data_IF_083516240953
#
_entry.id   IF_083516240953
#
_cell.length_a   1.000
_cell.length_b   1.000
_cell.length_c   1.000
_cell.angle_alpha   90.00
_cell.angle_beta   90.00
_cell.angle_gamma   90.00
#
_symmetry.space_group_name_H-M   'P 1'
#
loop_
_entity.id
_entity.type
_entity.pdbx_description
1 polymer ?
#
# COMPACT_ATOMS: atom_id res chain seq x y z
N UNK A 1 21.63 -28.56 12.83
CA UNK A 1 22.10 -27.84 13.44
C UNK A 1 20.54 -27.13 13.03
N UNK A 2 19.69 -26.27 14.06
CA UNK A 2 18.26 -25.49 13.57
C UNK A 2 19.20 -24.08 13.85
N UNK A 3 19.82 -23.76 12.80
CA UNK A 3 20.23 -21.99 13.03
C UNK A 3 19.25 -20.72 13.11
N UNK A 4 17.90 -21.21 13.33
CA UNK A 4 16.85 -20.12 13.76
C UNK A 4 16.65 -19.80 15.05
N UNK A 5 17.74 -21.07 15.73
CA UNK A 5 17.33 -20.74 17.51
C UNK A 5 18.84 -19.49 17.24
N UNK A 6 19.41 -19.10 16.32
CA UNK A 6 20.80 -18.43 16.63
C UNK A 6 20.06 -16.78 16.79
N UNK A 7 18.89 -16.50 16.35
CA UNK A 7 17.49 -15.67 16.56
C UNK A 7 17.50 -14.86 18.29
N UNK A 8 17.14 -16.09 19.16
CA UNK A 8 17.14 -16.31 20.65
C UNK A 8 18.29 -15.83 21.41
N UNK A 9 19.64 -15.74 21.03
CA UNK A 9 20.74 -15.92 21.66
C UNK A 9 21.18 -14.32 22.28
N UNK A 10 21.70 -14.16 23.13
CA UNK A 10 21.74 -12.36 23.81
C UNK A 10 23.02 -12.01 22.68
N UNK A 11 22.42 -11.32 21.79
CA UNK A 11 23.84 -10.43 20.43
C UNK A 11 23.01 -8.72 20.69
N UNK A 12 24.63 -8.32 20.87
CA UNK A 12 24.11 -6.79 20.44
C UNK A 12 22.86 -6.45 19.06
N UNK A 13 21.72 -6.09 19.81
CA UNK A 13 21.41 -5.37 18.85
C UNK A 13 21.03 -4.12 18.70
N UNK A 14 21.00 -3.77 16.81
CA UNK A 14 20.95 -2.89 16.24
C UNK A 14 20.08 -1.56 17.05
N UNK A 15 20.45 -0.24 16.94
CA UNK A 15 19.39 0.70 17.64
C UNK A 15 18.39 0.29 17.58
N UNK A 16 17.08 1.04 18.25
CA UNK A 16 15.67 1.13 17.99
C UNK A 16 14.94 1.71 17.23
N UNK A 17 14.79 1.76 15.65
CA UNK A 17 13.99 3.27 15.34
C UNK A 17 12.35 3.12 15.53
N UNK A 18 11.98 3.81 16.71
CA UNK A 18 10.53 3.82 16.89
C UNK A 18 10.04 4.33 16.11
N UNK A 19 8.88 4.46 15.70
CA UNK A 19 7.90 4.84 14.93
C UNK A 19 7.77 6.56 15.66
N UNK A 20 7.66 7.88 14.87
CA UNK A 20 7.25 8.49 14.75
C UNK A 20 5.63 9.10 14.51
N UNK A 21 5.18 10.65 15.35
CA UNK A 21 4.20 10.97 15.17
C UNK A 21 3.65 11.57 13.95
N UNK A 22 3.12 11.54 12.72
CA UNK A 22 3.01 12.39 11.59
C UNK A 22 2.45 13.72 11.88
N UNK A 23 3.37 14.39 11.33
CA UNK A 23 2.74 15.96 11.97
C UNK A 23 1.10 16.07 10.96
N UNK A 24 0.94 17.40 11.50
CA UNK A 24 -0.68 17.50 10.80
C UNK A 24 -1.61 16.84 10.68
N UNK A 25 -1.70 15.88 11.97
CA UNK A 25 -2.82 15.04 12.35
C UNK A 25 -3.54 15.58 13.89
N UNK A 26 -3.89 16.42 13.76
CA UNK A 26 -4.43 16.49 15.46
C UNK A 26 -5.41 15.22 16.56
N UNK A 27 -5.11 15.46 17.70
CA UNK A 27 -5.46 14.53 17.98
C UNK A 27 -7.38 14.64 18.86
N UNK A 28 -7.71 13.53 19.08
CA UNK A 28 -9.20 13.47 19.11
C UNK A 28 -10.08 14.20 17.92
N UNK A 29 -11.25 14.26 17.87
CA UNK A 29 -12.05 14.37 16.81
C UNK A 29 -11.79 15.45 15.89
N UNK A 30 -10.84 15.86 16.07
CA UNK A 30 -10.25 17.49 15.17
C UNK A 30 -9.80 16.34 13.45
N UNK A 31 -9.26 14.83 13.61
CA UNK A 31 -9.27 14.01 12.58
C UNK A 31 -10.67 13.96 11.28
N UNK A 32 -11.50 14.31 12.11
CA UNK A 32 -12.61 14.23 11.04
C UNK A 32 -12.68 15.05 9.73
N UNK A 33 -12.42 16.54 10.61
CA UNK A 33 -11.96 17.97 9.40
C UNK A 33 -10.93 17.48 9.07
N UNK A 34 -9.75 17.48 9.42
CA UNK A 34 -8.58 16.72 8.61
C UNK A 34 -8.97 16.35 7.60
N UNK A 35 -9.05 14.94 7.56
CA UNK A 35 -9.93 13.62 6.27
C UNK A 35 -10.85 14.68 5.44
N UNK A 36 -11.43 15.17 5.92
CA UNK A 36 -12.79 16.25 5.14
C UNK A 36 -12.08 17.08 4.54
N UNK A 37 -10.67 17.65 4.77
CA UNK A 37 -10.15 18.90 4.15
C UNK A 37 -9.06 18.09 3.12
N UNK A 38 -8.33 17.43 3.34
CA UNK A 38 -7.29 16.89 2.39
C UNK A 38 -6.97 15.18 3.29
N UNK A 39 -6.59 14.71 2.39
CA UNK A 39 -6.32 12.90 2.06
C UNK A 39 -4.72 13.32 3.26
N UNK A 40 -4.58 12.05 3.67
CA UNK A 40 -3.40 12.04 4.74
C UNK A 40 -2.95 10.63 4.04
N UNK A 41 -1.65 10.79 3.61
CA UNK A 41 -0.57 9.23 3.77
C UNK A 41 0.14 9.18 5.00
N UNK A 42 0.30 7.81 5.49
CA UNK A 42 1.18 7.16 6.51
C UNK A 42 2.13 6.01 5.73
N UNK A 43 3.28 5.99 6.66
CA UNK A 43 4.42 5.28 5.75
C UNK A 43 4.86 5.21 7.08
N UNK A 44 4.47 3.40 7.08
CA UNK A 44 4.86 2.21 8.73
C UNK A 44 6.37 1.83 7.93
N UNK A 45 7.33 1.40 8.85
CA UNK A 45 6.85 1.51 10.62
C UNK A 45 7.73 2.94 10.75
N UNK A 46 7.87 3.60 9.86
CA UNK A 46 8.54 5.13 10.33
C UNK A 46 7.74 6.26 10.93
N UNK A 47 6.72 6.11 10.74
CA UNK A 47 4.88 6.75 11.14
C UNK A 47 4.38 5.72 11.32
N UNK A 48 4.03 6.27 12.73
CA UNK A 48 3.04 5.31 13.76
C UNK A 48 1.74 5.17 13.14
N UNK A 49 1.13 4.17 13.15
CA UNK A 49 0.04 3.36 12.72
C UNK A 49 -1.40 3.83 13.55
N UNK A 50 -0.74 4.96 15.22
CA UNK A 50 -1.96 5.36 15.79
C UNK A 50 -3.00 6.15 15.25
N UNK A 51 -2.56 6.96 14.32
CA UNK A 51 -3.68 7.26 13.31
C UNK A 51 -5.21 6.92 13.13
N UNK A 52 -4.69 5.42 12.61
CA UNK A 52 -5.76 4.66 12.31
C UNK A 52 -6.40 3.96 13.00
N UNK A 53 -5.73 3.68 14.18
CA UNK A 53 -6.34 3.14 15.66
C UNK A 53 -7.28 3.96 16.32
N UNK A 54 -6.84 4.98 16.58
CA UNK A 54 -7.44 6.40 16.74
C UNK A 54 -9.00 6.53 15.93
N UNK A 55 -8.37 6.72 15.00
CA UNK A 55 -9.98 6.83 14.01
C UNK A 55 -11.25 5.60 14.00
N UNK A 56 -10.44 4.73 14.39
CA UNK A 56 -11.59 3.78 14.37
C UNK A 56 -12.30 3.59 15.83
N UNK A 57 -11.38 3.70 17.20
CA UNK A 57 -11.63 4.26 18.53
C UNK A 57 -12.97 5.32 18.50
N UNK A 58 -12.42 6.26 18.11
CA UNK A 58 -13.76 7.79 17.57
C UNK A 58 -14.84 7.44 17.10
N UNK A 59 -14.26 6.33 16.13
CA UNK A 59 -15.76 5.67 14.78
C UNK A 59 -16.76 4.60 15.92
N UNK A 60 -15.97 4.05 16.71
CA UNK A 60 -16.56 3.20 17.89
C UNK A 60 -18.00 4.28 19.02
N UNK A 61 -16.91 5.27 19.03
CA UNK A 61 -17.95 6.22 20.30
C UNK A 61 -18.90 7.15 20.20
N UNK A 62 -18.59 7.96 18.87
CA UNK A 62 -18.95 8.82 17.58
C UNK A 62 -20.46 8.69 17.49
N UNK A 63 -21.79 9.40 18.44
CA UNK A 63 -23.15 9.07 18.37
C UNK A 63 -23.10 9.55 16.74
N UNK A 64 -22.70 10.36 15.99
CA UNK A 64 -23.07 10.80 14.29
C UNK A 64 -22.45 9.45 13.43
N UNK A 65 -21.60 8.66 13.98
CA UNK A 65 -21.53 7.17 13.11
C UNK A 65 -22.71 6.64 13.06
N UNK A 66 -23.00 6.07 12.05
CA UNK A 66 -23.84 5.09 11.76
C UNK A 66 -23.91 3.92 11.31
N UNK A 67 -22.67 3.71 10.17
CA UNK A 67 -22.09 2.30 9.81
C UNK A 67 -20.10 2.38 9.95
N UNK A 68 -19.75 1.10 9.92
CA UNK A 68 -18.43 1.03 9.96
C UNK A 68 -18.41 -0.19 9.17
N UNK A 69 -17.70 -0.31 8.01
CA UNK A 69 -17.32 -1.20 7.24
C UNK A 69 -15.94 -1.85 6.84
N UNK A 70 -15.32 -3.15 7.24
CA UNK A 70 -14.28 -3.56 7.53
C UNK A 70 -13.42 -4.72 7.31
N UNK A 71 -12.72 -4.60 6.23
CA UNK A 71 -11.97 -6.11 5.76
C UNK A 71 -11.20 -6.36 6.96
N UNK A 72 -11.28 -7.43 7.51
CA UNK A 72 -9.71 -8.28 8.83
C UNK A 72 -9.59 -8.88 8.46
N UNK A 73 -7.74 -9.42 8.32
CA UNK A 73 -7.49 -10.34 7.80
C UNK A 73 -6.20 -11.00 8.91
N UNK A 74 -6.45 -12.43 9.19
CA UNK A 74 -6.15 -13.05 10.06
C UNK A 74 -5.52 -11.88 11.13
N UNK A 75 -6.08 -11.34 12.61
CA UNK A 75 -6.29 -10.60 13.65
C UNK A 75 -6.33 -11.36 15.22
N UNK A 76 -5.77 -11.23 15.82
CA UNK A 76 -5.41 -11.53 17.22
C UNK A 76 -6.74 -11.23 18.28
N UNK A 77 -6.99 -12.33 18.84
CA UNK A 77 -8.02 -12.00 19.79
C UNK A 77 -7.91 -11.14 20.72
N UNK A 78 -6.89 -10.56 20.95
CA UNK A 78 -6.09 -9.40 21.83
C UNK A 78 -6.88 -8.19 20.84
N UNK A 79 -6.48 -8.03 19.67
CA UNK A 79 -6.28 -6.86 18.67
C UNK A 79 -7.31 -6.00 19.25
N UNK A 80 -6.80 -4.07 18.98
CA UNK A 80 -7.40 -3.15 19.37
C UNK A 80 -8.59 -2.88 18.34
N UNK A 81 -8.65 -3.49 17.28
CA UNK A 81 -9.05 -3.14 16.08
C UNK A 81 -10.73 -4.11 16.50
N UNK A 82 -10.36 -5.24 16.62
CA UNK A 82 -11.92 -6.19 16.88
C UNK A 82 -12.34 -5.54 18.04
N UNK A 83 -11.84 -4.92 19.15
CA UNK A 83 -12.66 -4.75 20.32
C UNK A 83 -13.57 -3.05 19.89
N UNK A 84 -12.90 -2.22 19.01
CA UNK A 84 -13.43 -1.14 18.42
C UNK A 84 -14.86 -1.31 17.77
N UNK A 85 -14.41 -2.20 16.93
CA UNK A 85 -15.88 -2.67 16.37
C UNK A 85 -16.81 -3.20 17.05
N UNK A 86 -15.90 -4.40 17.93
CA UNK A 86 -17.28 -4.75 19.05
C UNK A 86 -17.88 -3.64 19.94
N UNK A 87 -17.35 -2.42 20.15
CA UNK A 87 -18.07 -1.45 20.96
C UNK A 87 -18.48 -0.41 19.94
N UNK A 88 -18.50 -0.40 18.82
CA UNK A 88 -19.35 0.38 17.77
C UNK A 88 -20.72 -0.61 17.50
N UNK A 89 -20.39 -2.07 17.87
CA UNK A 89 -21.87 -2.20 17.43
C UNK A 89 -22.60 -2.80 18.69
N UNK A 90 -22.22 -3.00 20.10
CA UNK A 90 -22.64 -2.35 21.03
C UNK A 90 -23.43 -0.87 21.24
N UNK A 91 -22.78 0.04 20.50
CA UNK A 91 -23.21 1.42 20.38
C UNK A 91 -24.38 1.56 19.75
N UNK A 92 -25.23 0.58 18.78
CA UNK A 92 -25.92 0.12 18.41
C UNK A 92 -25.44 0.95 16.73
N UNK A 93 -24.02 0.72 16.13
CA UNK A 93 -23.77 1.56 15.31
C UNK A 93 -24.15 -0.28 13.50
N UNK A 94 -24.03 0.06 12.50
CA UNK A 94 -24.23 -1.07 11.88
C UNK A 94 -22.80 -0.84 11.73
N UNK A 95 -22.47 -2.44 12.22
CA UNK A 95 -20.65 -2.75 11.57
C UNK A 95 -21.05 -4.15 11.06
N UNK A 96 -20.11 -3.99 9.89
CA UNK A 96 -20.07 -5.57 8.62
C UNK A 96 -18.32 -4.83 8.85
N UNK A 97 -18.32 -6.53 8.98
CA UNK A 97 -16.75 -7.52 8.83
C UNK A 97 -16.80 -8.69 8.02
N UNK A 98 -15.34 -7.99 6.75
CA UNK A 98 -15.11 -9.00 6.12
C UNK A 98 -14.44 -9.95 6.50
N UNK A 99 -14.10 -11.56 6.55
CA UNK A 99 -13.33 -12.10 7.29
C UNK A 99 -12.75 -13.00 6.34
N UNK A 100 -11.38 -13.70 6.12
CA UNK A 100 -11.06 -14.39 5.19
C UNK A 100 -10.79 -15.95 6.12
N UNK A 101 -11.87 -16.69 5.91
CA UNK A 101 -11.68 -18.12 6.33
C UNK A 101 -10.75 -19.24 5.79
N UNK A 102 -9.81 -19.85 6.09
CA UNK A 102 -9.08 -20.52 5.22
C UNK A 102 -9.33 -22.08 5.68
N UNK A 103 -9.19 -23.05 5.00
CA UNK A 103 -10.02 -24.31 5.25
C UNK A 103 -8.92 -25.00 6.39
N UNK A 104 -9.94 -25.92 7.14
CA UNK A 104 -9.65 -26.56 8.16
C UNK A 104 -8.61 -26.44 9.10
N UNK A 105 -7.47 -25.78 9.14
CA UNK A 105 -6.64 -25.57 10.39
C UNK A 105 -6.38 -24.60 11.12
N UNK A 106 -7.03 -23.18 10.11
CA UNK A 106 -7.03 -22.11 10.91
C UNK A 106 -8.10 -21.99 12.01
N UNK A 107 -9.13 -22.63 11.46
CA UNK A 107 -10.01 -22.06 12.01
C UNK A 107 -10.41 -21.64 13.27
N UNK A 108 -10.29 -22.19 14.46
CA UNK A 108 -10.01 -22.22 16.04
C UNK A 108 -9.85 -20.81 16.38
N UNK A 109 -8.97 -20.20 15.71
CA UNK A 109 -8.31 -19.30 16.39
C UNK A 109 -9.57 -17.51 15.47
N UNK A 110 -9.47 -18.15 14.11
CA UNK A 110 -10.34 -17.12 13.70
C UNK A 110 -11.78 -16.58 14.15
N UNK A 111 -12.72 -18.13 14.26
CA UNK A 111 -13.86 -18.27 14.61
C UNK A 111 -13.78 -17.53 15.77
N UNK A 112 -12.77 -17.63 17.13
CA UNK A 112 -13.29 -16.80 18.39
C UNK A 112 -13.51 -15.28 18.50
N UNK A 113 -12.73 -14.63 17.54
CA UNK A 113 -13.12 -13.29 17.52
C UNK A 113 -14.28 -12.80 16.47
N UNK A 114 -14.73 -13.74 15.34
CA UNK A 114 -15.42 -13.77 14.50
C UNK A 114 -16.83 -13.70 15.41
N UNK A 115 -17.16 -14.87 16.33
CA UNK A 115 -17.92 -14.85 16.92
C UNK A 115 -18.25 -13.73 17.92
N UNK A 116 -17.47 -13.32 18.81
CA UNK A 116 -17.97 -12.33 19.27
C UNK A 116 -18.25 -10.96 18.60
N UNK A 117 -17.58 -10.75 17.65
CA UNK A 117 -18.18 -9.55 16.75
C UNK A 117 -19.79 -9.72 16.40
N UNK A 118 -19.92 -11.21 16.01
CA UNK A 118 -21.33 -11.98 15.87
C UNK A 118 -22.32 -11.23 16.93
N UNK A 119 -21.24 -11.62 18.17
CA UNK A 119 -22.22 -11.63 19.45
C UNK A 119 -22.28 -10.10 20.17
N UNK A 120 -21.50 -9.37 19.88
CA UNK A 120 -21.74 -8.24 19.83
C UNK A 120 -22.78 -7.18 18.67
N UNK A 121 -23.63 -7.87 17.88
CA UNK A 121 -24.18 -7.44 16.92
C UNK A 121 -23.74 -6.83 15.37
N UNK A 122 -22.20 -7.73 15.23
CA UNK A 122 -21.66 -6.57 13.85
C UNK A 122 -22.00 -8.05 12.98
N UNK A 123 -22.43 -7.87 11.86
CA UNK A 123 -21.98 -8.41 10.78
C UNK A 123 -21.14 -9.55 9.93
N UNK A 124 -20.71 -10.25 10.45
CA UNK A 124 -19.87 -10.73 9.51
C UNK A 124 -19.53 -11.86 8.62
N UNK A 125 -19.14 -11.25 7.59
CA UNK A 125 -19.35 -11.92 6.39
C UNK A 125 -17.82 -13.18 5.77
N UNK A 126 -18.35 -13.77 5.66
CA UNK A 126 -16.96 -15.00 5.14
C UNK A 126 -16.93 -14.86 3.68
N UNK A 127 -16.18 -13.75 2.86
CA UNK A 127 -15.47 -13.36 1.76
C UNK A 127 -16.39 -14.28 0.87
N UNK A 128 -15.82 -13.55 -0.92
CA UNK A 128 -16.22 -14.54 -1.51
C UNK A 128 -15.90 -15.95 -2.35
N UNK A 129 -16.98 -16.84 -2.10
CA UNK A 129 -16.48 -18.37 -2.34
C UNK A 129 -15.45 -18.53 -3.27
N UNK A 130 -14.41 -19.17 -3.01
CA UNK A 130 -13.56 -19.87 -3.53
C UNK A 130 -12.59 -18.60 -3.70
N UNK A 131 -12.55 -16.97 -3.29
CA UNK A 131 -11.67 -15.71 -3.28
C UNK A 131 -10.93 -15.74 -1.96
N UNK A 132 -9.64 -15.33 -1.85
CA UNK A 132 -8.81 -14.93 -0.49
C UNK A 132 -9.07 -13.27 -0.58
N UNK A 133 -9.61 -12.46 0.78
CA UNK A 133 -9.80 -11.60 0.57
C UNK A 133 -8.40 -10.73 1.29
N UNK A 134 -7.43 -9.93 0.84
CA UNK A 134 -6.17 -9.50 0.73
C UNK A 134 -6.67 -8.09 0.89
N UNK A 135 -7.39 -7.47 0.50
CA UNK A 135 -7.62 -5.83 0.25
C UNK A 135 -7.82 -5.42 1.71
N UNK A 136 -7.07 -4.30 2.29
CA UNK A 136 -7.18 -3.57 3.62
C UNK A 136 -7.91 -2.45 3.34
N UNK A 137 -8.95 -2.21 3.45
CA UNK A 137 -10.04 -1.08 3.80
C UNK A 137 -11.13 -1.14 4.74
N UNK A 138 -11.30 -0.36 5.58
CA UNK A 138 -12.20 0.80 6.22
C UNK A 138 -12.98 1.54 5.47
N UNK A 139 -13.75 1.89 5.80
CA UNK A 139 -15.07 2.64 5.29
C UNK A 139 -16.14 3.62 6.63
N UNK A 140 -15.81 4.43 7.04
CA UNK A 140 -16.65 4.99 8.36
C UNK A 140 -17.93 5.88 7.43
N UNK A 141 -19.53 5.42 8.18
CA UNK A 141 -20.40 6.33 7.75
C UNK A 141 -20.99 7.18 8.19
N UNK A 142 -20.48 8.52 8.41
CA UNK A 142 -21.20 9.39 9.13
C UNK A 142 -21.94 11.10 9.07
N UNK A 143 -22.71 10.80 10.28
CA UNK A 143 -24.21 12.16 9.50
C UNK A 143 -23.09 13.44 10.28
N UNK A 144 -23.04 14.02 9.22
CA UNK A 144 -22.36 15.24 8.83
C UNK A 144 -23.44 16.47 9.14
N UNK A 145 -23.21 17.46 9.21
CA UNK A 145 -24.05 18.81 9.17
C UNK A 145 -25.18 18.54 8.04
N UNK A 146 -24.42 18.67 6.57
CA UNK A 146 -25.00 18.81 5.57
C UNK A 146 -25.52 17.75 4.96
N UNK A 147 -24.80 16.17 5.39
CA UNK A 147 -25.42 15.22 5.02
C UNK A 147 -24.71 14.06 5.16
N UNK A 148 -24.81 12.92 4.28
CA UNK A 148 -23.93 11.57 5.08
C UNK A 148 -22.43 12.00 4.12
N UNK A 149 -21.67 11.89 5.21
CA UNK A 149 -20.23 12.03 5.15
C UNK A 149 -19.63 10.43 5.35
N UNK A 150 -18.25 10.29 4.49
CA UNK A 150 -17.83 8.82 4.15
C UNK A 150 -16.75 9.24 4.69
N UNK A 151 -15.49 8.32 5.14
CA UNK A 151 -14.30 8.17 5.54
C UNK A 151 -13.57 6.70 5.31
N UNK A 152 -12.61 7.13 4.23
CA UNK A 152 -11.60 5.66 3.96
C UNK A 152 -10.88 5.11 4.51
N UNK A 153 -9.96 4.59 4.46
CA UNK A 153 -8.91 4.05 4.80
C UNK A 153 -8.54 3.15 3.70
N UNK A 154 -7.56 3.11 3.19
CA UNK A 154 -6.77 1.72 2.80
C UNK A 154 -5.39 1.85 2.71
N UNK A 155 -4.78 0.25 3.03
CA UNK A 155 -4.04 -0.15 3.26
C UNK A 155 -2.49 -1.28 2.04
N UNK A 156 -1.81 -0.74 2.18
CA UNK A 156 -0.85 -1.69 1.39
C UNK A 156 -0.71 -3.35 2.38
N UNK A 157 -0.55 -3.29 3.66
CA UNK A 157 -0.15 -3.85 5.09
C UNK A 157 -2.09 -4.37 5.72
N UNK A 158 -1.62 -4.94 6.40
CA UNK A 158 -2.62 -6.00 7.25
C UNK A 158 -2.66 -4.73 8.50
N UNK A 159 -3.90 -4.33 9.57
CA UNK A 159 -4.21 -3.97 10.59
C UNK A 159 -3.80 -4.67 11.64
N UNK A 160 -2.58 -5.39 11.82
CA UNK A 160 -1.87 -6.04 12.65
C UNK A 160 -0.70 -4.99 13.16
N UNK A 161 -0.50 -4.75 14.75
CA UNK A 161 0.06 -4.16 15.29
C UNK A 161 1.36 -4.56 15.60
N UNK A 162 1.08 -5.66 15.76
CA UNK A 162 2.90 -6.14 15.34
C UNK A 162 4.06 -5.69 13.89
N UNK A 163 3.07 -6.49 12.91
CA UNK A 163 3.82 -6.34 11.97
C UNK A 163 4.14 -4.93 11.39
N UNK A 164 2.96 -4.60 12.00
CA UNK A 164 3.36 -2.48 11.36
C UNK A 164 4.60 -2.42 11.88
N UNK A 165 5.18 -2.87 12.65
CA UNK A 165 6.60 -2.25 13.04
C UNK A 165 7.95 -3.02 12.72
N UNK A 166 7.27 -3.89 11.37
CA UNK A 166 8.53 -4.94 10.72
C UNK A 166 8.19 -4.48 9.29
N UNK A 167 7.53 -4.07 9.09
CA UNK A 167 6.96 -4.35 7.52
C UNK A 167 6.35 -2.89 7.13
N UNK A 168 7.19 -2.11 6.14
CA UNK A 168 7.18 -0.72 5.55
C UNK A 168 5.97 -1.03 4.68
N UNK A 169 4.64 -0.54 5.02
CA UNK A 169 3.87 -0.13 4.67
C UNK A 169 3.02 1.13 4.38
N UNK A 170 1.91 1.62 3.64
CA UNK A 170 1.43 2.60 3.18
C UNK A 170 -0.02 2.55 3.47
N UNK A 171 -0.69 3.47 4.37
CA UNK A 171 -1.53 4.09 4.73
C UNK A 171 -2.37 5.11 3.99
N UNK A 172 -3.21 5.25 3.45
CA UNK A 172 -4.31 6.45 2.97
C UNK A 172 -5.42 6.58 3.53
N UNK A 173 -5.72 7.78 4.56
CA UNK A 173 -7.01 8.26 4.74
C UNK A 173 -7.57 9.65 3.90
N UNK A 174 -9.00 9.30 3.39
CA UNK A 174 -9.31 10.35 2.30
C UNK A 174 -10.98 10.15 2.81
N UNK A 175 -11.37 11.11 2.34
CA UNK A 175 -13.15 11.81 2.47
C UNK A 175 -13.03 11.80 1.25
N UNK A 176 -12.84 11.81 0.00
CA UNK A 176 -12.80 11.48 -1.36
C UNK A 176 -13.94 11.00 -1.73
N UNK A 177 -14.99 11.21 -2.61
CA UNK A 177 -16.68 11.34 -2.77
C UNK A 177 -16.42 10.03 -3.23
N UNK A 178 -15.35 9.72 -4.66
CA UNK A 178 -15.87 8.76 -5.67
C UNK A 178 -15.28 7.78 -4.94
N UNK A 179 -13.39 7.88 -4.59
CA UNK A 179 -13.11 6.88 -3.28
C UNK A 179 -14.37 6.20 -2.77
N UNK A 180 -15.01 6.84 -1.97
CA UNK A 180 -15.57 6.18 -0.98
C UNK A 180 -16.94 5.48 -1.91
N UNK A 181 -17.52 5.98 -2.70
CA UNK A 181 -18.50 5.62 -3.62
C UNK A 181 -18.24 4.41 -3.87
N UNK A 182 -16.65 4.66 -4.52
CA UNK A 182 -16.60 2.79 -5.08
C UNK A 182 -16.04 1.95 -4.01
N UNK A 183 -15.46 2.26 -2.76
CA UNK A 183 -15.40 1.21 -1.54
C UNK A 183 -16.74 0.70 -1.24
N UNK A 184 -17.64 2.26 -1.08
CA UNK A 184 -19.37 1.43 -0.89
C UNK A 184 -19.76 0.00 -1.68
N UNK A 185 -19.45 0.22 -2.87
CA UNK A 185 -19.36 -0.65 -4.31
C UNK A 185 -18.65 -1.70 -3.61
N UNK A 186 -17.54 -1.37 -3.56
CA UNK A 186 -16.51 -2.93 -2.83
C UNK A 186 -16.95 -3.77 -2.23
N UNK A 187 -17.72 -2.95 -1.07
CA UNK A 187 -18.16 -3.63 0.46
C UNK A 187 -19.72 -4.44 0.12
N UNK A 188 -20.49 -3.54 -1.08
CA UNK A 188 -22.03 -4.07 -1.78
C UNK A 188 -21.45 -5.61 -2.93
N UNK A 189 -20.22 -5.82 -3.00
CA UNK A 189 -19.75 -6.48 -4.10
C UNK A 189 -19.61 -7.74 -3.54
N UNK A 190 -18.72 -7.29 -2.81
CA UNK A 190 -18.16 -8.91 -1.58
C UNK A 190 -18.65 -9.18 -0.55
N UNK A 191 -20.30 -8.57 -0.59
CA UNK A 191 -21.38 -8.76 0.07
C UNK A 191 -22.22 -9.59 -0.15
N UNK A 192 -22.33 -9.87 -1.25
CA UNK A 192 -23.20 -10.25 -2.47
C UNK A 192 -24.39 -10.03 -2.77
N UNK A 193 -24.34 -8.54 -3.54
CA UNK A 193 -25.30 -7.62 -3.72
C UNK A 193 -25.34 -6.81 -4.75
N UNK A 194 -24.64 -7.36 -5.59
CA UNK A 194 -25.00 -6.60 -7.02
C UNK A 194 -23.25 -7.18 -8.08
N UNK A 195 -23.41 -7.75 -9.25
CA UNK A 195 -22.16 -6.71 -10.52
C UNK A 195 -22.13 -5.27 -10.37
N UNK A 196 -20.64 -4.60 -10.27
CA UNK A 196 -20.51 -2.95 -10.15
C UNK A 196 -20.69 -3.00 -11.54
N UNK A 197 -21.41 -1.69 -11.96
CA UNK A 197 -21.58 -0.49 -12.76
C UNK A 197 -20.25 -0.01 -12.81
N UNK A 198 -18.95 -0.59 -13.34
CA UNK A 198 -17.89 0.53 -13.36
C UNK A 198 -17.16 1.42 -11.96
N UNK A 199 -16.03 0.49 -11.95
CA UNK A 199 -15.40 1.29 -10.76
C UNK A 199 -15.16 3.04 -11.15
N UNK A 200 -15.48 3.79 -10.45
CA UNK A 200 -14.92 5.59 -10.86
C UNK A 200 -13.27 5.50 -10.60
N UNK A 201 -12.57 5.06 -9.82
CA UNK A 201 -11.48 5.61 -9.20
C UNK A 201 -10.60 4.07 -9.25
N UNK A 202 -11.08 2.93 -7.91
CA UNK A 202 -10.54 2.27 -7.74
C UNK A 202 -10.26 1.12 -9.16
N UNK A 203 -9.21 0.18 -8.78
CA UNK A 203 -9.17 -0.85 -9.86
C UNK A 203 -9.42 -2.30 -8.34
N UNK A 204 -9.76 -3.27 -8.99
CA UNK A 204 -10.31 -4.62 -7.76
C UNK A 204 -9.92 -5.37 -9.02
N UNK A 205 -9.54 -6.28 -7.86
CA UNK A 205 -9.14 -7.87 -8.02
C UNK A 205 -10.39 -8.66 -7.73
N UNK A 206 -10.51 -9.71 -8.47
CA UNK A 206 -10.58 -10.16 -9.79
C UNK A 206 -11.03 -9.46 -10.93
N UNK A 207 -11.90 -8.47 -10.35
CA UNK A 207 -12.78 -7.50 -11.24
C UNK A 207 -11.71 -6.74 -12.03
N UNK A 208 -11.47 -6.65 -12.86
CA UNK A 208 -10.74 -5.68 -14.00
C UNK A 208 -9.45 -5.22 -13.38
N UNK A 209 -8.61 -5.88 -12.32
CA UNK A 209 -7.48 -5.12 -12.28
C UNK A 209 -6.39 -5.63 -12.74
N UNK A 210 -5.75 -6.81 -13.87
CA UNK A 210 -4.82 -6.99 -14.82
C UNK A 210 -5.56 -5.99 -15.60
N UNK A 211 -6.18 -5.83 -16.46
CA UNK A 211 -6.69 -4.84 -17.68
C UNK A 211 -6.49 -3.84 -17.62
N UNK A 212 -6.75 -3.27 -16.21
CA UNK A 212 -6.12 -1.85 -15.93
C UNK A 212 -4.91 -1.78 -15.95
N UNK A 213 -4.06 -2.55 -15.32
CA UNK A 213 -2.44 -2.01 -15.40
C UNK A 213 -1.95 -2.31 -16.63
N UNK A 214 -2.90 -3.41 -17.59
CA UNK A 214 -2.16 -3.78 -18.71
C UNK A 214 -2.52 -2.26 -19.71
N UNK A 215 -3.67 -1.29 -19.69
CA UNK A 215 -4.36 -0.29 -20.25
C UNK A 215 -3.29 0.79 -19.53
N UNK A 216 -2.57 0.92 -18.57
CA UNK A 216 -2.19 1.59 -17.82
C UNK A 216 -0.56 1.72 -18.83
N UNK A 217 0.30 0.44 -18.25
CA UNK A 217 1.53 0.34 -19.32
C UNK A 217 1.13 0.65 -20.73
N UNK A 218 -0.09 -0.05 -21.57
CA UNK A 218 -0.18 0.35 -22.91
C UNK A 218 -0.13 2.13 -23.20
N UNK A 219 -0.83 2.83 -22.72
CA UNK A 219 -0.95 4.23 -22.71
C UNK A 219 0.73 5.16 -22.43
N UNK A 220 1.45 3.99 -21.97
CA UNK A 220 2.75 4.98 -21.50
C UNK A 220 3.37 4.69 -22.93
N UNK A 221 3.28 3.36 -23.68
CA UNK A 221 3.24 3.40 -24.97
C UNK A 221 3.42 4.22 -26.06
N UNK A 222 2.10 4.56 -26.05
CA UNK A 222 1.18 5.01 -26.92
C UNK A 222 1.34 6.48 -26.77
N UNK A 223 1.73 7.25 -25.57
CA UNK A 223 2.53 8.21 -25.53
C UNK A 223 3.96 8.63 -25.59
N UNK A 224 4.38 7.57 -25.47
CA UNK A 224 5.78 7.77 -25.26
C UNK A 224 6.68 8.23 -26.82
N UNK A 225 7.25 9.15 -26.71
CA UNK A 225 8.08 9.91 -27.85
C UNK A 225 9.83 9.88 -27.58
N UNK A 226 10.67 9.77 -28.56
CA UNK A 226 11.80 9.83 -28.40
C UNK A 226 12.42 11.24 -27.78
N UNK A 227 11.64 12.04 -27.78
CA UNK A 227 12.10 13.22 -27.06
C UNK A 227 11.31 13.41 -25.45
N UNK A 228 10.14 12.64 -25.52
CA UNK A 228 9.56 12.63 -24.20
C UNK A 228 9.21 11.00 -24.01
N UNK A 229 10.02 10.54 -23.71
CA UNK A 229 9.73 9.03 -23.38
C UNK A 229 8.74 8.77 -22.25
N UNK A 230 7.52 7.99 -21.96
CA UNK A 230 7.08 7.33 -21.22
C UNK A 230 7.83 7.02 -19.98
N UNK A 231 7.34 7.06 -18.88
CA UNK A 231 8.00 6.22 -17.36
C UNK A 231 7.14 5.62 -16.75
N UNK A 232 7.34 4.10 -16.35
CA UNK A 232 7.23 3.16 -14.96
C UNK A 232 7.80 3.33 -13.98
N UNK A 233 7.26 3.43 -13.01
CA UNK A 233 8.12 3.15 -11.80
C UNK A 233 7.26 2.47 -11.03
N UNK A 234 7.21 1.22 -10.54
CA UNK A 234 7.01 0.42 -9.66
C UNK A 234 7.56 -0.17 -8.24
N UNK A 235 6.56 -0.17 -6.92
CA UNK A 235 7.59 -0.99 -6.36
C UNK A 235 6.59 -2.28 -5.62
N UNK A 236 7.11 -3.50 -5.30
CA UNK A 236 6.14 -4.09 -5.20
C UNK A 236 6.66 -5.26 -4.39
N UNK A 237 6.45 -6.67 -4.13
CA UNK A 237 7.24 -8.09 -3.45
C UNK A 237 7.10 -8.61 -4.62
N UNK A 238 6.69 -9.00 -5.31
CA UNK A 238 6.93 -9.76 -6.52
C UNK A 238 6.19 -9.57 -7.85
N UNK A 239 6.78 -10.09 -8.96
CA UNK A 239 6.95 -9.40 -9.73
C UNK A 239 6.50 -10.76 -10.99
N UNK A 240 5.14 -11.39 -11.30
CA UNK A 240 5.67 -13.08 -11.84
C UNK A 240 4.43 -13.13 -12.72
N UNK A 241 3.77 -12.51 -13.25
CA UNK A 241 2.54 -12.18 -14.11
C UNK A 241 3.34 -12.20 -15.28
N UNK A 242 3.06 -13.21 -16.07
CA UNK A 242 3.56 -13.40 -17.60
C UNK A 242 3.34 -12.20 -18.67
N UNK A 243 1.95 -12.14 -18.77
CA UNK A 243 1.35 -11.13 -19.32
C UNK A 243 1.66 -9.46 -18.76
N UNK A 244 1.97 -9.25 -17.52
CA UNK A 244 2.19 -7.99 -17.31
C UNK A 244 3.61 -7.65 -17.92
N UNK A 245 4.37 -8.69 -17.56
CA UNK A 245 6.06 -8.81 -18.06
C UNK A 245 6.21 -8.88 -19.36
N UNK A 246 5.02 -9.42 -20.19
CA UNK A 246 5.14 -9.57 -21.48
C UNK A 246 5.06 -7.51 -22.06
N UNK A 247 4.32 -7.19 -21.31
CA UNK A 247 3.54 -5.80 -21.80
C UNK A 247 5.09 -4.64 -21.03
N UNK A 248 5.60 -5.11 -20.08
CA UNK A 248 6.54 -4.43 -19.64
C UNK A 248 8.28 -4.64 -20.97
N UNK A 249 8.16 -5.78 -21.51
CA UNK A 249 9.42 -5.75 -22.69
C UNK A 249 8.64 -4.96 -23.84
N UNK A 250 7.46 -4.72 -23.97
CA UNK A 250 6.81 -4.16 -25.00
C UNK A 250 6.97 -2.43 -25.12
N UNK A 251 6.66 -2.26 -23.59
CA UNK A 251 7.01 -0.91 -23.53
C UNK A 251 8.85 -0.55 -23.72
N UNK A 252 9.28 -1.33 -23.02
CA UNK A 252 10.78 -1.26 -23.07
C UNK A 252 11.18 -0.94 -24.46
N UNK A 253 10.67 -2.01 -25.43
CA UNK A 253 11.05 -1.64 -26.83
C UNK A 253 10.41 -0.52 -27.11
N UNK A 254 9.37 0.21 -26.93
CA UNK A 254 9.20 1.27 -26.85
C UNK A 254 9.41 2.42 -26.96
N UNK A 255 10.46 2.58 -25.75
CA UNK A 255 11.47 3.42 -25.54
C UNK A 255 10.95 3.88 -23.76
N UNK A 256 10.06 3.26 -23.77
CA UNK A 256 9.46 3.72 -22.30
C UNK A 256 10.67 3.25 -21.10
N UNK A 257 10.60 4.28 -20.14
CA UNK A 257 11.94 4.34 -19.14
C UNK A 257 11.29 3.52 -18.08
N UNK A 258 11.45 2.59 -17.65
CA UNK A 258 11.14 1.30 -16.49
C UNK A 258 11.82 1.39 -15.30
N UNK A 259 11.13 2.01 -13.86
CA UNK A 259 12.21 1.15 -13.02
C UNK A 259 11.52 0.55 -11.79
N UNK A 260 12.20 -0.58 -11.17
CA UNK A 260 11.07 -1.84 -10.67
C UNK A 260 11.49 -1.70 -9.34
N UNK A 261 11.33 -1.80 -8.25
CA UNK A 261 11.66 -2.28 -6.70
C UNK A 261 11.19 -3.62 -6.59
N UNK A 262 11.31 -4.95 -6.80
CA UNK A 262 10.93 -6.05 -6.22
C UNK A 262 12.10 -6.75 -5.15
N UNK A 263 11.55 -6.67 -3.92
CA UNK A 263 12.12 -7.14 -2.96
C UNK A 263 12.01 -8.80 -3.15
N UNK A 264 11.11 -9.48 -3.32
CA UNK A 264 11.36 -11.35 -3.58
C UNK A 264 11.38 -11.58 -4.67
N UNK A 265 10.30 -12.40 -5.23
CA UNK A 265 10.45 -13.30 -6.23
C UNK A 265 10.23 -12.14 -7.87
N UNK A 266 11.20 -12.19 -8.28
CA UNK A 266 11.03 -11.33 -9.77
C UNK A 266 11.28 -12.37 -11.48
N UNK A 267 10.23 -12.45 -12.20
CA UNK A 267 10.67 -13.09 -13.61
C UNK A 267 11.21 -12.41 -14.89
N UNK A 268 10.51 -11.24 -14.51
CA UNK A 268 11.51 -10.18 -15.61
C UNK A 268 12.62 -10.31 -15.28
N UNK A 269 13.50 -10.32 -16.67
CA UNK A 269 14.99 -10.34 -17.18
C UNK A 269 15.53 -8.57 -17.32
N UNK A 270 15.43 -7.86 -16.58
CA UNK A 270 16.20 -6.52 -17.47
C UNK A 270 17.46 -6.44 -17.87
N UNK A 271 17.53 -5.27 -18.74
CA UNK A 271 18.45 -5.11 -19.63
C UNK A 271 19.30 -6.23 -20.98
N UNK A 272 18.21 -6.58 -21.57
CA UNK A 272 18.35 -8.00 -22.33
C UNK A 272 17.89 -7.00 -23.76
N UNK A 273 19.34 -6.91 -24.51
CA UNK A 273 19.19 -6.18 -25.89
C UNK A 273 18.22 -6.89 -26.34
N UNK A 274 17.66 -5.49 -26.95
CA UNK A 274 16.54 -5.71 -28.12
C UNK A 274 15.19 -6.15 -27.58
N UNK A 275 15.34 -6.33 -25.63
CA UNK A 275 14.24 -6.81 -24.98
C UNK A 275 13.16 -5.79 -24.25
N UNK A 276 14.84 -5.31 -23.06
CA UNK A 276 14.75 -4.90 -22.16
C UNK A 276 15.64 -3.73 -21.79
N UNK A 277 16.29 -3.45 -22.62
CA UNK A 277 17.21 -2.39 -22.37
C UNK A 277 16.83 -1.21 -21.73
N UNK A 278 15.48 -0.41 -21.50
CA UNK A 278 14.88 0.04 -20.90
C UNK A 278 14.38 -0.02 -19.34
N UNK A 279 14.58 -1.10 -18.40
CA UNK A 279 14.13 -1.86 -17.50
C UNK A 279 15.21 -1.92 -16.74
N UNK A 280 14.75 -1.35 -15.43
CA UNK A 280 16.00 -1.42 -14.16
C UNK A 280 14.98 -2.11 -13.38
N UNK A 281 15.95 -3.12 -12.36
CA UNK A 281 14.95 -4.04 -11.29
C UNK A 281 16.47 -3.96 -10.30
N UNK A 282 15.64 -3.30 -9.00
CA UNK A 282 16.48 -3.07 -8.01
C UNK A 282 15.62 -3.91 -6.68
N UNK A 283 16.31 -4.88 -5.59
CA UNK A 283 15.77 -5.33 -4.74
C UNK A 283 16.63 -5.14 -3.36
N UNK A 284 15.76 -4.28 -2.39
CA UNK A 284 16.08 -4.21 -1.12
C UNK A 284 15.58 -4.69 -0.34
N UNK A 285 16.58 -6.05 0.56
CA UNK A 285 16.47 -6.21 1.80
C UNK A 285 17.31 -5.66 2.86
N UNK A 286 17.22 -4.99 3.92
CA UNK A 286 16.95 -4.93 5.06
C UNK A 286 16.03 -4.74 6.24
N UNK A 287 16.46 -3.90 7.17
CA UNK A 287 16.09 -3.94 8.49
C UNK A 287 14.20 -4.18 8.60
N UNK A 288 13.76 -3.63 7.66
CA UNK A 288 11.89 -3.43 7.32
C UNK A 288 11.68 -4.59 6.30
N UNK A 289 11.09 -5.23 6.78
CA UNK A 289 10.56 -6.33 5.67
C UNK A 289 9.70 -5.06 5.02
N UNK A 290 10.26 -5.02 3.78
CA UNK A 290 9.89 -3.91 2.40
C UNK A 290 8.46 -4.93 2.02
N UNK A 291 7.47 -4.22 2.13
CA UNK A 291 5.77 -5.04 1.47
C UNK A 291 5.35 -3.59 1.19
N UNK A 292 5.06 -2.30 1.10
CA UNK A 292 4.39 -1.30 0.26
C UNK A 292 4.92 -1.91 -0.97
N UNK A 293 3.47 -1.32 -1.92
CA UNK A 293 3.31 -1.42 -3.54
C UNK A 293 2.57 0.38 -3.97
N UNK A 294 3.04 0.43 -4.73
CA UNK A 294 2.86 1.63 -5.37
C UNK A 294 3.71 1.29 -6.64
N UNK A 295 2.71 2.24 -7.52
CA UNK A 295 2.89 2.17 -9.18
C UNK A 295 2.83 3.76 -10.14
N UNK A 296 3.31 3.92 -10.31
CA UNK A 296 3.72 5.63 -10.95
C UNK A 296 3.56 5.61 -12.61
N UNK A 297 3.04 6.04 -13.09
CA UNK A 297 3.21 6.52 -14.88
C UNK A 297 3.10 7.76 -15.14
N UNK A 298 3.84 8.33 -15.90
CA UNK A 298 3.83 9.77 -16.27
C UNK A 298 3.29 10.18 -16.96
N UNK A 299 1.66 9.74 -18.07
CA UNK A 299 0.69 9.91 -18.61
C UNK A 299 0.63 11.27 -19.26
N UNK A 300 2.31 11.00 -19.89
CA UNK A 300 2.68 12.61 -20.63
C UNK A 300 2.82 13.75 -19.78
N UNK A 301 3.24 13.96 -18.68
CA UNK A 301 2.78 14.46 -17.71
C UNK A 301 2.46 14.45 -16.24
N UNK A 302 0.83 14.01 -16.53
CA UNK A 302 -0.28 14.37 -15.78
C UNK A 302 0.23 13.11 -14.94
N UNK A 303 0.66 12.84 -13.85
CA UNK A 303 2.16 11.74 -13.50
C UNK A 303 0.69 11.19 -12.38
N UNK A 304 0.09 9.86 -12.29
CA UNK A 304 -0.49 8.97 -11.71
C UNK A 304 0.76 7.92 -11.98
N UNK A 305 -0.35 8.22 -9.55
CA UNK A 305 0.91 7.59 -8.65
C UNK A 305 -0.65 6.66 -7.70
N UNK A 306 -0.62 5.14 -7.90
CA UNK A 306 -1.19 4.49 -7.17
C UNK A 306 -0.71 3.62 -5.77
N UNK A 307 -1.71 3.26 -4.43
CA UNK A 307 -1.05 2.16 -4.00
C UNK A 307 -1.76 1.15 -4.10
N UNK A 308 -1.71 -0.16 -2.89
CA UNK A 308 -2.83 -1.34 -2.68
C UNK A 308 -1.89 -2.29 -2.37
N UNK A 309 -2.92 -3.31 -2.27
CA UNK A 309 -2.14 -4.57 -1.99
C UNK A 309 -2.18 -5.88 -2.90
N UNK A 310 -2.22 -5.81 -4.13
CA UNK A 310 -2.07 -6.81 -4.96
C UNK A 310 0.21 -6.74 -5.64
N UNK A 311 0.24 -7.69 -5.19
CA UNK A 311 1.42 -7.60 -6.27
C UNK A 311 1.31 -7.81 -7.47
N UNK A 312 2.17 -7.99 -8.36
CA UNK A 312 1.70 -8.63 -9.78
C UNK A 312 2.01 -9.83 -10.37
N UNK A 313 1.04 -10.70 -9.26
CA UNK A 313 0.96 -12.09 -9.69
C UNK A 313 -0.03 -12.41 -9.99
N UNK A 314 -0.60 -13.81 -11.30
CA UNK A 314 -1.73 -14.40 -11.21
C UNK A 314 -2.88 -14.53 -10.10
N UNK A 315 -1.81 -15.11 -9.05
CA UNK A 315 -3.12 -15.16 -7.66
C UNK A 315 -3.46 -13.71 -7.24
N UNK A 316 -2.71 -13.04 -7.17
CA UNK A 316 -3.50 -11.40 -6.67
C UNK A 316 -4.12 -10.41 -7.74
N UNK A 317 -3.86 -11.17 -8.75
CA UNK A 317 -4.89 -10.21 -10.37
C UNK A 317 -5.87 -11.23 -10.21
N UNK A 318 -6.08 -12.28 -10.26
CA UNK A 318 -7.36 -13.28 -10.66
C UNK A 318 -8.04 -14.08 -9.41
N UNK A 319 -7.15 -14.09 -8.54
CA UNK A 319 -7.60 -15.32 -7.52
C UNK A 319 -8.01 -14.27 -6.21
N UNK A 320 -7.59 -13.53 -5.79
CA UNK A 320 -7.91 -12.56 -4.76
C UNK A 320 -9.02 -11.26 -4.70
N UNK A 321 -9.38 -10.73 -3.54
CA UNK A 321 -10.03 -10.05 -3.37
C UNK A 321 -9.18 -8.41 -3.09
N UNK A 322 -8.17 -8.10 -4.63
CA UNK A 322 -7.01 -6.76 -3.82
C UNK A 322 -7.88 -5.65 -4.51
N UNK A 323 -7.57 -4.60 -3.69
CA UNK A 323 -7.90 -3.21 -4.09
C UNK A 323 -6.54 -2.10 -4.43
N UNK A 324 -6.39 -1.75 -5.53
CA UNK A 324 -5.62 -0.59 -5.68
C UNK A 324 -6.45 0.26 -5.66
N UNK A 325 -5.62 1.72 -4.88
CA UNK A 325 -6.80 3.21 -5.29
C UNK A 325 -5.89 4.25 -5.89
N UNK A 326 -6.14 5.09 -6.79
CA UNK A 326 -5.52 6.43 -7.17
C UNK A 326 -4.82 7.44 -5.84
N UNK A 327 -3.71 8.14 -5.44
CA UNK A 327 -3.34 8.99 -4.72
C UNK A 327 -3.53 10.17 -6.09
N UNK A 328 -4.39 11.09 -5.74
CA UNK A 328 -4.24 12.28 -6.33
C UNK A 328 -4.57 13.20 -5.76
N UNK A 329 -3.94 13.10 -4.36
CA UNK A 329 -3.67 14.64 -4.10
C UNK A 329 -1.72 14.74 -4.40
N UNK A 330 -1.85 16.09 -5.09
CA UNK A 330 -0.63 16.18 -5.66
C UNK A 330 0.88 15.81 -4.60
N UNK A 331 1.01 16.77 -3.57
CA UNK A 331 1.94 16.84 -2.65
C UNK A 331 2.13 15.65 -1.94
N UNK A 332 0.95 14.84 -2.06
CA UNK A 332 1.40 12.65 -1.60
C UNK A 332 1.72 12.38 -2.80
N UNK A 333 1.39 12.75 -4.11
CA UNK A 333 1.62 12.04 -5.43
C UNK A 333 3.53 12.27 -5.18
N UNK A 334 3.66 13.74 -4.92
CA UNK A 334 5.38 14.06 -5.14
C UNK A 334 6.00 13.08 -3.41
N UNK A 335 4.96 13.15 -3.15
CA UNK A 335 6.01 12.54 -1.36
C UNK A 335 6.14 11.13 -2.01
N UNK A 336 5.16 9.95 -2.78
CA UNK A 336 5.48 8.78 -3.21
C UNK A 336 6.52 8.98 -4.07
N UNK A 337 6.77 9.65 -4.78
CA UNK A 337 7.42 10.30 -6.16
C UNK A 337 8.78 9.68 -5.38
N UNK A 338 8.84 10.88 -4.16
CA UNK A 338 10.16 10.79 -3.17
C UNK A 338 10.76 9.43 -2.58
N UNK A 339 9.79 8.44 -2.31
CA UNK A 339 9.83 7.43 -1.83
C UNK A 339 10.44 6.55 -2.68
N UNK A 340 9.68 6.14 -3.79
CA UNK A 340 10.83 5.38 -5.08
C UNK A 340 11.79 6.26 -5.05
N UNK A 341 12.10 7.43 -5.13
CA UNK A 341 13.67 8.38 -6.05
C UNK A 341 14.51 6.92 -4.77
N UNK A 342 14.05 7.63 -3.33
CA UNK A 342 14.90 6.73 -2.28
C UNK A 342 15.12 5.49 -2.48
N UNK A 343 14.32 4.71 -2.73
CA UNK A 343 14.74 3.20 -3.22
C UNK A 343 15.33 2.83 -4.15
N UNK A 344 15.59 3.80 -5.32
CA UNK A 344 16.46 3.66 -6.13
C UNK A 344 18.06 4.50 -6.03
N UNK A 345 18.14 5.23 -5.41
CA UNK A 345 19.31 5.61 -4.78
C UNK A 345 20.15 5.15 -3.97
N UNK A 346 19.01 3.94 -3.77
CA UNK A 346 20.06 3.41 -2.10
C UNK A 346 21.05 2.79 -2.83
N UNK A 347 22.23 2.86 -2.21
CA UNK A 347 23.32 2.37 -2.56
C UNK A 347 24.16 1.40 -1.30
N UNK A 348 23.87 1.17 -0.72
CA UNK A 348 23.92 0.60 0.85
C UNK A 348 23.07 -1.03 0.61
N UNK A 349 21.86 -1.21 0.93
CA UNK A 349 21.18 -2.72 0.76
C UNK A 349 20.74 -2.40 -0.55
N UNK A 350 20.72 -1.73 -1.42
CA UNK A 350 19.86 -2.21 -2.93
C UNK A 350 20.75 -2.96 -3.56
N UNK A 351 20.19 -4.10 -4.34
CA UNK A 351 20.96 -4.85 -5.16
C UNK A 351 20.39 -4.80 -6.46
N UNK A 352 20.77 -4.80 -7.69
CA UNK A 352 20.65 -4.51 -8.71
C UNK A 352 20.72 -6.05 -9.56
N UNK A 353 19.21 -6.78 -9.76
CA UNK A 353 19.17 -7.91 -11.29
C UNK A 353 19.86 -7.17 -12.18
N UNK A 354 20.72 -8.53 -12.71
CA UNK A 354 21.37 -8.16 -13.97
C UNK A 354 20.55 -9.47 -15.14
N UNK A 355 21.28 -9.60 -16.38
CA UNK A 355 20.37 -9.72 -17.51
C UNK A 355 20.67 -11.28 -17.50
N UNK A 356 21.45 -11.97 -16.71
CA UNK A 356 21.99 -12.89 -16.09
C UNK A 356 21.16 -13.64 -15.57
N UNK A 357 20.61 -12.60 -14.68
CA UNK A 357 19.46 -13.20 -13.35
C UNK A 357 20.21 -13.29 -12.09
N UNK A 358 21.40 -12.46 -11.53
CA UNK A 358 22.42 -12.38 -10.78
C UNK A 358 21.62 -11.14 -10.04
N UNK A 359 22.11 -11.02 -8.40
CA UNK A 359 21.27 -9.87 -7.70
C UNK A 359 22.85 -9.44 -7.43
N UNK A 360 23.78 -8.28 -8.14
CA UNK A 360 24.89 -7.50 -7.85
C UNK A 360 24.41 -6.77 -6.74
N UNK A 361 25.61 -6.00 -5.92
CA UNK A 361 25.68 -5.20 -5.24
C UNK A 361 25.98 -3.64 -6.14
N UNK A 362 25.16 -2.57 -5.84
CA UNK A 362 25.48 -1.01 -6.62
C UNK A 362 26.88 -0.68 -6.75
N UNK A 363 27.52 -0.91 -7.44
CA UNK A 363 29.02 -0.12 -6.80
C UNK A 363 28.90 1.29 -7.26
N UNK A 364 28.80 2.02 -5.91
CA UNK A 364 28.50 3.20 -6.00
C UNK A 364 29.93 3.96 -5.58
N UNK A 365 30.34 5.38 -6.02
CA UNK A 365 31.18 6.47 -5.39
C UNK A 365 31.11 7.14 -4.72
N UNK A 366 29.41 7.52 -5.06
CA UNK A 366 28.36 8.65 -4.23
C UNK A 366 28.87 7.99 -2.59
N UNK A 367 28.29 8.76 -1.36
CA UNK A 367 27.90 8.73 -0.60
C UNK A 367 26.82 7.57 -0.16
N UNK A 368 27.60 7.16 1.17
CA UNK A 368 26.83 6.11 1.39
C UNK A 368 24.53 6.80 1.16
N UNK A 369 24.11 5.98 1.10
CA UNK A 369 22.82 5.94 1.04
C UNK A 369 22.24 4.84 1.48
N UNK A 370 20.86 5.26 2.38
CA UNK A 370 20.72 3.83 3.00
C UNK A 370 19.08 4.15 3.33
N UNK A 371 18.04 3.62 2.14
CA UNK A 371 16.91 4.27 1.98
C UNK A 371 15.74 4.38 3.27
N UNK A 372 15.69 3.00 4.32
CA UNK A 372 15.48 2.59 5.15
C UNK A 372 16.01 3.67 6.33
N UNK A 373 16.94 4.08 6.37
CA UNK A 373 17.34 4.91 7.68
C UNK A 373 16.81 6.81 7.29
N UNK A 374 17.04 7.18 6.18
CA UNK A 374 16.44 8.32 5.55
C UNK A 374 15.07 8.59 5.40
N UNK A 375 14.38 7.50 5.37
CA UNK A 375 12.63 7.41 5.45
C UNK A 375 12.53 7.99 6.84
N UNK A 376 13.32 7.02 8.14
CA UNK A 376 13.05 7.52 9.72
C UNK A 376 13.17 8.52 10.14
N UNK A 377 14.60 9.09 9.70
CA UNK A 377 14.94 10.28 9.67
C UNK A 377 14.28 11.18 9.38
N UNK A 378 13.95 11.26 8.38
CA UNK A 378 12.72 12.35 7.72
C UNK A 378 11.31 12.21 8.59
N UNK A 379 11.15 11.04 8.96
CA UNK A 379 9.89 11.07 9.87
C UNK A 379 10.29 11.34 11.11
N UNK A 380 11.30 11.38 12.18
CA UNK A 380 12.03 12.19 12.91
C UNK A 380 11.94 13.70 12.79
N UNK A 381 12.55 14.10 11.36
CA UNK A 381 12.65 15.82 11.53
C UNK A 381 11.31 16.38 10.89
N UNK A 382 9.94 16.12 10.59
CA UNK A 382 8.60 16.07 10.26
C UNK A 382 8.27 16.40 11.88
N UNK A 383 8.34 15.42 12.87
CA UNK A 383 7.45 14.69 14.00
C UNK A 383 8.32 16.40 15.01
N UNK A 384 9.28 16.75 14.81
CA UNK A 384 9.95 17.69 14.96
C UNK A 384 9.45 18.99 15.06
N UNK A 385 8.56 19.69 13.76
CA UNK A 385 8.12 20.57 13.34
C UNK A 385 9.25 21.60 12.36
N UNK A 386 10.35 20.77 12.07
CA UNK A 386 11.18 21.13 11.38
C UNK A 386 10.91 20.88 9.97
N UNK A 387 10.85 21.78 8.88
CA UNK A 387 10.47 22.08 7.53
C UNK A 387 11.40 20.21 6.98
N UNK A 388 10.81 20.18 6.28
CA UNK A 388 11.63 18.92 5.28
C UNK A 388 13.40 19.83 4.95
N UNK A 389 14.13 19.72 5.35
CA UNK A 389 15.39 20.31 5.08
C UNK A 389 15.51 19.70 3.94
N UNK A 390 15.66 20.59 3.14
CA UNK A 390 16.34 20.28 1.55
C UNK A 390 17.61 19.81 1.68
N UNK A 391 17.85 18.57 1.92
CA UNK A 391 19.40 17.89 2.19
C UNK A 391 19.35 17.05 0.82
N UNK A 392 19.59 18.07 -0.51
CA UNK A 392 19.22 18.01 -1.91
C UNK A 392 17.68 17.21 -2.15
N UNK A 393 16.80 18.40 -2.75
CA UNK A 393 16.10 18.74 -3.69
C UNK A 393 16.58 17.29 -4.82
N UNK A 394 16.25 15.81 -4.70
CA UNK A 394 16.95 15.04 -5.64
C UNK A 394 15.75 15.61 -7.19
N UNK A 395 16.98 16.34 -7.77
CA UNK A 395 17.07 16.96 -8.62
C UNK A 395 17.10 15.22 -9.84
N UNK A 396 15.57 14.96 -10.82
CA UNK A 396 15.27 14.18 -11.53
C UNK A 396 16.41 14.29 -12.96
N UNK A 397 17.51 13.26 -12.80
CA UNK A 397 18.10 13.32 -13.87
C UNK A 397 17.62 13.30 -15.28
N UNK A 398 17.54 15.06 -15.86
CA UNK A 398 17.40 15.28 -17.02
C UNK A 398 18.98 14.96 -17.46
N UNK A 399 18.84 14.15 -18.69
CA UNK A 399 19.96 13.46 -19.89
C UNK A 399 21.44 13.62 -19.14
N UNK A 400 22.14 12.39 -19.51
CA UNK A 400 23.67 12.56 -19.39
C UNK A 400 24.67 13.68 -19.86
N UNK A 401 25.33 14.03 -19.33
CA UNK A 401 26.23 14.85 -19.99
C UNK A 401 27.22 14.46 -21.08
N UNK A 402 27.52 14.97 -22.27
CA UNK A 402 28.22 14.52 -23.22
C UNK A 402 29.56 14.05 -23.09
#
# INVERSE_FOLDING_TARGET
MDFARLTSLPAPRAAAWPPQAPPGIPPGDAIWKTIAERDLLLFHPYESFEPVLRLLRLAAEDPQVLAIKQVLYRTSPQSEVVRALERAAENGKQVTVLVELQARFDEERNVTWARRLEDAGAQVLYGLAGLKTHAKALLIVRRGPEGIERYAHVGTGNYNERTVLEYSDLSLLSADEDLCADLTAFFNVVTGYSEPLAWRTIAMAPLGLRPRFLGLIRREIERSTPEEPGQIRAKMNALVDAPIIDALYEASRAGVKIDLNVRGSCLLRPGVAGLSENIRVVSIVDRFLEHSRIYEFRNGGDVETFIGSADWMPRNLDRRVELVVPVRDPDLGARLARILDAFFADNVKSRELKADGTLAKRASRKKPFRAQEAFWEEARARAQGRPDTERGAFAPLRSAPE
#
